data_IF_000366506609
#
_entry.id   IF_000366506609
#
_cell.length_a   1.000
_cell.length_b   1.000
_cell.length_c   1.000
_cell.angle_alpha   90.00
_cell.angle_beta   90.00
_cell.angle_gamma   90.00
#
_symmetry.space_group_name_H-M   'P 1'
#
loop_
_entity.id
_entity.type
_entity.pdbx_description
1 polymer ?
#
# COMPACT_ATOMS: atom_id res chain seq x y z
N UNK A 1 -3.34 -1.20 10.32
CA UNK A 1 -2.88 -0.25 10.84
C UNK A 1 -3.21 0.79 11.49
N UNK A 2 -2.12 2.24 11.63
CA UNK A 2 -2.47 2.97 12.70
C UNK A 2 -3.69 3.88 11.99
N UNK A 3 -4.53 3.60 12.76
CA UNK A 3 -5.86 5.06 12.88
C UNK A 3 -5.86 6.35 13.13
N UNK A 4 -4.16 6.46 12.81
CA UNK A 4 -3.70 8.36 13.10
C UNK A 4 -3.32 8.67 12.20
N UNK A 5 -3.77 7.78 11.01
CA UNK A 5 -3.63 8.52 9.36
C UNK A 5 -4.69 8.69 8.51
N UNK A 6 -6.13 8.41 9.40
CA UNK A 6 -7.75 8.78 8.99
C UNK A 6 -8.09 10.10 9.56
N UNK A 7 -8.64 11.11 9.35
CA UNK A 7 -9.04 12.10 9.22
C UNK A 7 -10.88 11.57 9.62
N UNK A 8 -11.39 10.81 8.89
CA UNK A 8 -13.14 10.32 9.95
C UNK A 8 -12.83 9.59 11.00
N UNK A 9 -13.63 8.88 11.49
CA UNK A 9 -13.65 7.85 12.43
C UNK A 9 -13.07 6.10 11.77
N UNK A 10 -12.45 5.66 12.03
CA UNK A 10 -12.06 4.46 11.51
C UNK A 10 -12.77 3.51 11.28
N UNK A 11 -13.51 3.44 10.09
CA UNK A 11 -14.55 1.74 9.81
C UNK A 11 -13.90 0.83 8.96
N UNK A 12 -12.15 1.31 8.63
CA UNK A 12 -11.68 0.06 7.56
C UNK A 12 -10.19 -0.26 8.36
N UNK A 13 -10.50 -1.11 8.29
CA UNK A 13 -9.13 -1.74 8.76
C UNK A 13 -8.25 -2.83 8.34
N UNK A 14 -6.80 -2.79 7.89
CA UNK A 14 -5.69 -3.47 6.99
C UNK A 14 -5.10 -4.77 8.21
N UNK A 15 -5.13 -5.72 8.33
CA UNK A 15 -4.86 -6.69 8.94
C UNK A 15 -3.56 -7.50 7.96
N UNK A 16 -2.69 -7.36 8.76
CA UNK A 16 -1.62 -8.68 7.68
C UNK A 16 -1.43 -10.12 8.43
N UNK A 17 -2.09 -11.22 7.82
CA UNK A 17 -2.00 -12.48 8.60
C UNK A 17 0.26 -13.06 7.83
N UNK A 18 0.97 -13.22 8.94
CA UNK A 18 2.41 -12.70 8.15
C UNK A 18 2.85 -14.46 8.64
N UNK A 19 2.91 -15.27 7.71
CA UNK A 19 3.54 -16.01 7.74
C UNK A 19 4.85 -16.70 7.54
N UNK A 20 5.72 -16.93 8.10
CA UNK A 20 7.22 -17.15 7.55
C UNK A 20 7.69 -18.89 6.95
N UNK A 21 8.40 -17.83 5.49
CA UNK A 21 8.79 -19.21 4.71
C UNK A 21 9.51 -18.56 4.37
N UNK A 22 10.76 -19.93 3.99
CA UNK A 22 12.13 -20.19 4.29
C UNK A 22 12.80 -20.80 2.40
N UNK A 23 13.67 -19.99 2.24
CA UNK A 23 13.95 -20.93 0.92
C UNK A 23 13.29 -20.72 0.09
N UNK A 24 12.40 -19.76 -0.93
CA UNK A 24 11.87 -19.71 -1.81
C UNK A 24 12.78 -19.16 -3.37
N UNK A 25 12.43 -19.71 -4.59
CA UNK A 25 13.14 -18.69 -5.45
C UNK A 25 12.05 -17.75 -5.97
N UNK A 26 12.74 -16.73 -6.47
CA UNK A 26 11.59 -15.77 -6.60
C UNK A 26 11.96 -15.73 -8.43
N UNK A 27 10.48 -15.80 -9.51
CA UNK A 27 10.62 -15.77 -10.65
C UNK A 27 9.93 -14.30 -11.12
N UNK A 28 10.32 -13.60 -11.93
CA UNK A 28 9.23 -12.32 -12.45
C UNK A 28 8.44 -12.75 -13.30
N UNK A 29 7.14 -12.07 -12.69
CA UNK A 29 5.96 -12.59 -13.57
C UNK A 29 5.57 -11.44 -14.66
N UNK A 30 6.43 -10.70 -14.88
CA UNK A 30 6.03 -9.28 -16.04
C UNK A 30 7.47 -8.62 -15.75
N UNK A 31 7.55 -7.94 -16.75
CA UNK A 31 8.68 -6.36 -16.68
C UNK A 31 8.29 -5.32 -15.65
N UNK A 32 7.43 -5.62 -14.82
CA UNK A 32 7.36 -4.33 -13.41
C UNK A 32 8.62 -4.70 -12.31
N UNK A 33 8.90 -5.87 -12.04
CA UNK A 33 10.02 -6.42 -11.20
C UNK A 33 8.83 -6.50 -9.58
N UNK A 34 7.36 -6.59 -9.71
CA UNK A 34 6.60 -6.00 -8.71
C UNK A 34 5.88 -7.82 -8.52
N UNK A 35 5.51 -8.21 -9.03
CA UNK A 35 4.96 -9.56 -9.43
C UNK A 35 5.88 -10.84 -9.41
N UNK A 36 5.72 -11.95 -8.80
CA UNK A 36 6.46 -12.96 -8.74
C UNK A 36 5.81 -14.22 -8.80
N UNK A 37 6.19 -15.22 -9.58
CA UNK A 37 6.21 -16.80 -8.97
C UNK A 37 7.09 -17.30 -8.12
N UNK A 38 6.46 -18.27 -7.49
CA UNK A 38 7.60 -18.54 -6.10
C UNK A 38 7.51 -20.24 -6.13
N UNK A 39 8.61 -20.30 -6.30
CA UNK A 39 9.23 -22.06 -5.93
C UNK A 39 9.83 -22.31 -4.85
N UNK A 40 9.89 -23.32 -4.02
CA UNK A 40 10.49 -23.80 -2.99
C UNK A 40 12.33 -24.34 -3.59
N UNK A 41 13.28 -23.71 -3.07
CA UNK A 41 14.72 -24.44 -3.51
C UNK A 41 14.66 -25.78 -3.16
N UNK A 42 14.24 -26.31 -2.26
CA UNK A 42 14.21 -27.35 -1.58
C UNK A 42 13.01 -28.04 -0.76
N UNK A 43 12.91 -28.83 -0.47
CA UNK A 43 11.51 -29.16 0.10
C UNK A 43 11.13 -28.25 1.62
N UNK A 44 10.07 -27.75 1.63
CA UNK A 44 9.69 -27.49 2.84
C UNK A 44 9.93 -27.46 4.05
N UNK A 45 10.41 -27.11 5.23
CA UNK A 45 10.08 -27.14 6.80
C UNK A 45 8.36 -28.06 6.96
N UNK A 46 7.33 -26.91 6.54
CA UNK A 46 6.25 -26.68 6.83
C UNK A 46 5.74 -28.21 5.59
N UNK A 47 5.80 -29.20 5.31
CA UNK A 47 5.51 -29.85 4.27
C UNK A 47 3.83 -29.81 3.97
N UNK A 48 3.04 -29.86 4.72
CA UNK A 48 1.78 -28.63 4.49
C UNK A 48 1.44 -27.51 3.63
N UNK A 49 2.67 -27.12 3.22
CA UNK A 49 2.50 -25.98 1.97
C UNK A 49 2.65 -26.39 0.58
N UNK A 50 3.14 -28.09 0.47
CA UNK A 50 3.48 -28.76 -0.56
C UNK A 50 1.96 -28.85 -1.21
N UNK A 51 0.59 -28.87 -0.49
CA UNK A 51 -0.59 -29.19 -1.42
C UNK A 51 -1.35 -27.61 -2.21
N UNK A 52 -0.12 -26.75 -1.88
CA UNK A 52 -1.03 -25.36 -2.41
C UNK A 52 -0.02 -25.35 -3.90
N UNK A 53 1.13 -26.45 -4.01
CA UNK A 53 1.35 -25.98 -5.99
C UNK A 53 0.61 -26.15 -6.61
N UNK A 54 0.74 -25.38 -7.71
CA UNK A 54 0.38 -26.02 -8.91
C UNK A 54 0.80 -26.49 -9.94
N UNK A 55 0.54 -27.08 -11.32
CA UNK A 55 0.79 -27.85 -11.68
C UNK A 55 2.66 -28.35 -12.20
N UNK A 56 2.88 -26.70 -12.15
CA UNK A 56 4.25 -26.40 -12.50
C UNK A 56 4.97 -26.10 -11.29
N UNK A 57 4.52 -26.51 -10.04
CA UNK A 57 5.45 -27.08 -9.16
C UNK A 57 5.43 -25.47 -8.49
N UNK A 58 4.63 -24.16 -8.53
CA UNK A 58 4.68 -23.23 -8.16
C UNK A 58 3.95 -22.61 -6.90
N UNK A 59 4.27 -21.76 -5.76
CA UNK A 59 3.10 -22.06 -4.60
C UNK A 59 2.37 -21.26 -5.31
N UNK A 60 0.75 -21.49 -5.14
CA UNK A 60 -0.68 -20.77 -5.39
C UNK A 60 -0.72 -20.24 -4.67
N UNK A 61 -0.96 -18.45 -5.01
CA UNK A 61 -1.51 -17.52 -4.33
C UNK A 61 -3.29 -17.59 -4.36
N UNK A 62 -3.25 -18.12 -4.91
CA UNK A 62 -4.84 -18.50 -4.74
C UNK A 62 -5.20 -19.98 -4.13
N UNK A 63 -4.67 -21.03 -4.17
CA UNK A 63 -4.90 -22.44 -2.96
C UNK A 63 -5.11 -21.73 -1.95
N UNK A 64 -4.05 -21.23 -1.85
CA UNK A 64 -3.34 -20.61 -0.07
C UNK A 64 -4.57 -19.53 0.05
N UNK A 65 -4.70 -18.61 -0.57
CA UNK A 65 -5.95 -17.49 -0.13
C UNK A 65 -7.52 -18.16 -0.16
N UNK A 66 -7.53 -18.86 -0.75
CA UNK A 66 -8.71 -19.86 -0.49
C UNK A 66 -9.30 -20.85 0.52
N UNK A 67 -7.83 -21.93 0.69
CA UNK A 67 -7.62 -22.46 2.14
C UNK A 67 -8.18 -21.66 2.89
N UNK A 68 -7.12 -20.47 3.21
CA UNK A 68 -7.58 -19.41 4.61
C UNK A 68 -9.02 -18.80 4.73
N UNK A 69 -9.91 -18.74 3.73
CA UNK A 69 -10.75 -18.64 3.54
C UNK A 69 -12.11 -19.07 3.86
N UNK A 70 -11.67 -20.36 3.71
CA UNK A 70 -12.84 -21.43 4.12
C UNK A 70 -12.24 -21.56 5.68
N UNK A 71 -11.46 -21.83 5.95
CA UNK A 71 -10.91 -21.54 7.64
C UNK A 71 -11.68 -20.24 8.24
N UNK A 72 -11.19 -19.03 7.83
CA UNK A 72 -11.95 -17.73 8.06
C UNK A 72 -13.42 -18.15 8.19
N UNK A 73 -14.17 -18.64 7.67
CA UNK A 73 -15.55 -18.62 7.59
C UNK A 73 -15.84 -19.75 8.27
N UNK A 74 -15.30 -20.84 8.63
CA UNK A 74 -15.97 -21.90 10.09
C UNK A 74 -15.76 -21.59 11.22
N UNK A 75 -14.41 -20.62 11.16
CA UNK A 75 -14.33 -19.99 12.59
C UNK A 75 -15.22 -18.45 12.61
N UNK A 76 -15.58 -18.08 11.89
CA UNK A 76 -16.53 -17.14 12.08
C UNK A 76 -17.97 -17.44 12.57
N UNK A 77 -18.27 -18.61 12.16
CA UNK A 77 -19.63 -19.06 12.65
C UNK A 77 -19.25 -19.04 14.01
N UNK A 78 -18.48 -19.58 14.77
CA UNK A 78 -18.37 -20.01 15.71
C UNK A 78 -18.21 -18.77 16.82
N UNK A 79 -18.27 -17.37 16.16
CA UNK A 79 -18.32 -16.20 17.07
C UNK A 79 -19.85 -15.95 17.34
N UNK A 80 -20.17 -15.88 18.50
CA UNK A 80 -21.58 -15.77 19.02
C UNK A 80 -21.82 -14.26 19.48
N UNK A 81 -20.92 -13.54 19.93
CA UNK A 81 -21.07 -12.39 20.59
C UNK A 81 -21.22 -11.13 19.77
N UNK A 82 -20.83 -11.14 18.64
CA UNK A 82 -20.58 -9.95 17.61
C UNK A 82 -20.96 -10.42 16.40
N UNK A 83 -21.65 -10.12 15.49
CA UNK A 83 -22.32 -10.21 14.48
C UNK A 83 -21.07 -9.87 13.26
N UNK A 84 -20.48 -11.25 12.96
CA UNK A 84 -19.34 -11.26 11.78
C UNK A 84 -20.00 -11.85 10.63
N UNK A 85 -19.15 -11.73 9.30
CA UNK A 85 -19.67 -11.77 8.25
C UNK A 85 -18.40 -12.08 7.41
N UNK A 86 -18.41 -12.96 6.42
CA UNK A 86 -16.98 -12.87 5.14
C UNK A 86 -17.77 -12.51 3.98
N UNK A 87 -17.38 -11.03 3.83
CA UNK A 87 -18.43 -10.49 2.42
C UNK A 87 -17.67 -11.23 1.01
N UNK A 88 -18.47 -11.20 0.42
CA UNK A 88 -18.30 -11.94 -1.16
C UNK A 88 -16.63 -11.40 -1.44
N UNK A 89 -16.18 -12.45 -1.89
CA UNK A 89 -14.78 -12.06 -2.77
C UNK A 89 -14.77 -10.94 -3.62
N UNK A 90 -14.47 -10.61 -3.75
CA UNK A 90 -13.61 -9.19 -4.93
C UNK A 90 -12.85 -9.68 -5.96
N UNK A 91 -12.93 -10.03 -7.02
CA UNK A 91 -12.54 -10.50 -8.39
C UNK A 91 -10.72 -9.55 -7.87
N UNK A 92 -9.77 -10.29 -7.56
CA UNK A 92 -8.13 -9.78 -8.02
C UNK A 92 -7.87 -9.03 -6.58
N UNK A 93 -9.04 -9.01 -5.96
CA UNK A 93 -8.40 -8.45 -4.19
C UNK A 93 -7.63 -9.62 -3.36
N UNK A 94 -6.34 -9.18 -3.24
CA UNK A 94 -6.06 -9.94 -2.18
C UNK A 94 -6.17 -10.37 -0.15
N UNK A 95 -7.56 -9.63 -0.59
CA UNK A 95 -7.96 -9.22 1.19
C UNK A 95 -8.90 -10.59 1.49
N UNK A 96 -9.40 -10.88 2.37
CA UNK A 96 -10.53 -11.44 2.65
C UNK A 96 -11.25 -10.26 3.52
N UNK A 97 -12.26 -10.10 3.19
CA UNK A 97 -12.89 -8.97 4.49
C UNK A 97 -13.81 -9.51 5.34
N UNK A 98 -13.46 -9.23 6.35
CA UNK A 98 -14.44 -9.03 7.50
C UNK A 98 -15.62 -7.97 7.47
N UNK A 99 -16.38 -8.31 7.46
CA UNK A 99 -17.68 -7.21 8.12
C UNK A 99 -18.05 -7.65 9.38
N UNK A 100 -17.91 -6.94 10.44
CA UNK A 100 -18.44 -6.68 11.83
C UNK A 100 -19.64 -5.81 12.05
N UNK A 101 -20.72 -5.73 12.39
CA UNK A 101 -21.79 -5.01 12.98
C UNK A 101 -21.44 -4.64 14.19
N UNK A 102 -21.05 -3.25 14.61
CA UNK A 102 -21.11 -2.53 15.85
C UNK A 102 -22.07 -1.64 15.48
N UNK A 103 -23.33 -1.56 15.79
CA UNK A 103 -24.40 -0.11 16.16
C UNK A 103 -23.45 0.94 17.36
N UNK A 104 -23.66 2.32 16.11
CA UNK A 104 -24.33 2.29 14.91
C UNK A 104 -23.26 2.75 13.73
N UNK A 105 -22.41 1.82 13.64
CA UNK A 105 -21.27 1.85 12.62
C UNK A 105 -21.21 0.20 12.39
N UNK A 106 -20.50 0.22 11.09
CA UNK A 106 -19.98 -1.03 10.52
C UNK A 106 -18.71 -1.25 10.54
N UNK A 107 -17.81 -2.15 11.09
CA UNK A 107 -16.38 -1.74 10.67
C UNK A 107 -15.89 -3.10 9.74
N UNK A 108 -15.11 -2.85 8.55
CA UNK A 108 -14.67 -3.78 7.53
C UNK A 108 -13.43 -4.11 8.04
N UNK A 109 -12.87 -5.62 8.46
CA UNK A 109 -11.73 -5.62 8.41
C UNK A 109 -11.13 -6.71 7.30
N UNK A 110 -10.08 -6.13 6.50
CA UNK A 110 -9.13 -6.54 5.55
C UNK A 110 -8.19 -7.31 6.31
N UNK A 111 -8.75 -8.83 6.11
CA UNK A 111 -7.13 -9.73 6.37
C UNK A 111 -6.63 -10.30 5.61
N UNK A 112 -5.14 -10.23 5.24
CA UNK A 112 -4.28 -10.16 4.06
C UNK A 112 -3.06 -11.11 4.39
N UNK A 113 -3.13 -12.33 3.62
CA UNK A 113 -2.11 -13.09 3.60
C UNK A 113 -0.95 -12.89 3.11
N UNK A 114 0.17 -12.90 3.96
CA UNK A 114 1.28 -12.47 3.70
C UNK A 114 2.28 -13.24 4.14
N UNK A 115 3.77 -13.87 2.65
CA UNK A 115 4.59 -14.59 3.78
C UNK A 115 5.65 -13.63 3.93
N UNK A 116 6.08 -13.74 5.01
CA UNK A 116 7.46 -13.21 5.46
C UNK A 116 8.79 -14.09 5.01
N UNK A 117 9.43 -13.67 3.99
CA UNK A 117 11.06 -14.45 3.46
C UNK A 117 12.08 -13.66 3.94
N UNK A 118 13.08 -14.41 4.92
CA UNK A 118 14.13 -14.03 5.13
C UNK A 118 15.09 -13.82 3.81
N UNK A 119 15.16 -13.33 3.34
CA UNK A 119 15.97 -13.18 1.80
C UNK A 119 16.35 -11.74 1.50
N UNK A 120 17.55 -11.94 0.68
CA UNK A 120 17.67 -10.32 0.29
C UNK A 120 16.65 -10.13 -0.33
N UNK A 121 16.50 -8.73 -0.71
CA UNK A 121 15.40 -7.85 -1.37
C UNK A 121 15.70 -8.05 -3.03
N UNK A 122 14.66 -7.89 -4.02
CA UNK A 122 14.94 -8.61 -5.49
C UNK A 122 15.60 -7.61 -6.44
N UNK A 123 16.49 -7.47 -7.51
CA UNK A 123 17.12 -6.60 -7.49
C UNK A 123 16.16 -5.77 -8.76
N UNK A 124 14.68 -6.22 -8.91
CA UNK A 124 14.11 -4.91 -8.93
C UNK A 124 13.47 -3.29 -8.28
N UNK A 125 14.30 -3.72 -6.52
CA UNK A 125 14.31 -2.69 -5.70
C UNK A 125 15.87 -1.98 -5.64
N UNK A 126 16.81 -2.12 -6.33
CA UNK A 126 18.16 -1.79 -6.10
C UNK A 126 18.12 -0.69 -6.19
N UNK A 127 17.47 0.28 -7.20
CA UNK A 127 17.57 1.74 -7.45
C UNK A 127 15.89 2.27 -6.46
N UNK A 128 15.41 1.64 -5.82
CA UNK A 128 14.70 2.07 -5.32
C UNK A 128 14.74 2.77 -3.86
N UNK A 129 13.87 2.80 -2.79
CA UNK A 129 13.86 3.60 -1.54
C UNK A 129 15.23 4.99 -1.67
N UNK A 130 14.98 6.05 -2.28
CA UNK A 130 15.93 6.68 -2.94
C UNK A 130 16.46 7.96 -1.29
N UNK A 131 15.91 7.82 -0.38
CA UNK A 131 15.97 8.61 1.16
C UNK A 131 17.18 8.58 1.39
N UNK A 132 18.67 8.36 0.51
CA UNK A 132 19.60 8.90 1.08
C UNK A 132 19.92 10.75 1.68
N UNK A 133 19.02 11.18 1.06
CA UNK A 133 19.16 12.62 1.21
C UNK A 133 18.36 13.12 2.57
N UNK A 134 17.07 11.95 2.48
CA UNK A 134 15.92 12.86 3.72
C UNK A 134 15.88 11.94 5.12
N UNK A 135 16.91 10.75 5.00
CA UNK A 135 16.94 10.01 6.08
C UNK A 135 18.21 9.45 6.15
N UNK A 136 18.96 9.37 5.57
CA UNK A 136 20.68 9.11 5.44
C UNK A 136 20.70 7.56 5.09
N UNK A 137 21.90 7.13 4.21
CA UNK A 137 21.84 6.00 3.80
C UNK A 137 22.00 4.74 4.45
N UNK A 138 22.92 5.01 5.90
CA UNK A 138 22.47 3.70 7.09
C UNK A 138 20.98 3.52 7.36
N UNK A 139 20.05 4.47 7.51
CA UNK A 139 18.65 4.11 7.27
C UNK A 139 18.29 3.37 6.50
N UNK A 140 18.49 3.67 5.41
CA UNK A 140 18.59 2.60 3.82
C UNK A 140 18.83 1.63 4.42
N UNK A 141 20.34 1.18 4.54
CA UNK A 141 20.50 -0.10 4.31
C UNK A 141 20.20 -1.13 5.35
N UNK A 142 19.61 -0.41 6.43
CA UNK A 142 19.12 -1.23 7.91
C UNK A 142 17.36 -1.47 7.91
N UNK A 143 17.00 -0.26 6.70
CA UNK A 143 15.99 -1.34 5.94
C UNK A 143 15.44 -1.99 5.09
N UNK A 144 16.68 -2.21 3.93
CA UNK A 144 16.51 -3.13 2.76
C UNK A 144 17.34 -4.44 3.82
N UNK A 145 18.00 -4.48 5.13
CA UNK A 145 18.11 -5.91 5.74
C UNK A 145 17.47 -6.48 5.85
N UNK A 146 16.02 -5.71 6.51
CA UNK A 146 14.61 -6.46 6.72
C UNK A 146 14.32 -7.34 5.59
N UNK A 147 13.29 -8.13 6.36
CA UNK A 147 12.22 -9.68 5.51
C UNK A 147 11.89 -9.08 4.57
N UNK A 148 11.61 -9.96 3.75
CA UNK A 148 10.59 -9.61 2.09
C UNK A 148 9.70 -10.05 2.76
N UNK A 149 8.32 -9.14 2.33
CA UNK A 149 7.29 -9.53 2.54
C UNK A 149 6.51 -9.75 1.19
N UNK A 150 5.34 -10.63 0.69
CA UNK A 150 5.11 -11.10 -0.09
C UNK A 150 3.34 -11.36 0.27
N UNK A 151 2.46 -10.82 -0.72
CA UNK A 151 1.01 -10.79 -0.56
C UNK A 151 0.56 -11.39 -1.93
N UNK A 152 -0.65 -12.37 -1.50
CA UNK A 152 -1.36 -13.24 -2.12
C UNK A 152 -2.23 -12.23 -3.40
N UNK A 153 -1.62 -11.14 -4.28
CA UNK A 153 -2.32 -10.98 -4.99
C UNK A 153 -1.91 -11.02 -7.05
N UNK A 154 -3.33 -11.45 -7.62
CA UNK A 154 -3.03 -11.59 -8.89
C UNK A 154 -1.95 -10.70 -9.73
N UNK A 155 -1.60 -10.90 -10.79
CA UNK A 155 -1.07 -9.86 -11.93
C UNK A 155 -2.17 -9.82 -13.11
N UNK A 156 -2.60 -8.74 -12.79
CA UNK A 156 -3.81 -8.64 -13.72
C UNK A 156 -3.25 -8.40 -15.22
N UNK A 157 -1.95 -8.35 -15.55
CA UNK A 157 -0.91 -8.63 -16.87
C UNK A 157 -0.37 -9.68 -17.25
N UNK A 158 -0.99 -10.73 -16.72
CA UNK A 158 -1.06 -12.26 -17.02
C UNK A 158 -2.01 -12.13 -18.38
N UNK A 159 -1.61 -13.16 -19.23
CA UNK A 159 -2.05 -13.85 -20.63
C UNK A 159 -3.27 -14.28 -19.75
N UNK A 160 -2.97 -15.25 -19.05
CA UNK A 160 -3.87 -15.96 -18.75
C UNK A 160 -3.85 -16.32 -16.85
N UNK A 161 -4.51 -15.89 -16.47
CA UNK A 161 -5.13 -15.06 -15.10
C UNK A 161 -5.37 -16.58 -14.06
N UNK A 162 -4.05 -16.88 -14.05
CA UNK A 162 -4.20 -18.75 -12.83
C UNK A 162 -4.10 -17.80 -11.57
N UNK A 163 -3.87 -16.97 -11.18
CA UNK A 163 -4.06 -16.56 -9.58
C UNK A 163 -2.85 -16.77 -8.93
N UNK A 164 -1.95 -17.63 -9.52
CA UNK A 164 -0.54 -17.59 -8.57
C UNK A 164 0.58 -16.92 -8.82
N UNK A 165 0.65 -15.73 -8.47
CA UNK A 165 1.12 -14.71 -8.49
C UNK A 165 1.28 -14.05 -7.09
N UNK A 166 2.55 -13.48 -6.20
CA UNK A 166 2.75 -12.78 -5.46
C UNK A 166 3.14 -11.72 -5.63
N UNK A 167 2.67 -10.53 -5.09
CA UNK A 167 3.54 -9.25 -5.11
C UNK A 167 3.82 -9.13 -3.73
N UNK A 168 5.21 -8.09 -4.44
CA UNK A 168 5.83 -7.64 -3.48
C UNK A 168 4.91 -6.52 -2.45
N UNK A 169 5.40 -6.46 -0.83
CA UNK A 169 4.68 -5.66 -0.04
C UNK A 169 5.63 -4.93 0.33
N UNK A 170 5.88 -3.56 0.97
CA UNK A 170 6.58 -2.75 1.63
C UNK A 170 6.23 -2.13 3.02
N UNK A 171 4.74 -2.88 3.23
CA UNK A 171 3.64 -1.92 3.85
C UNK A 171 4.41 -2.02 5.34
N UNK A 172 5.33 -2.64 5.84
CA UNK A 172 6.15 -2.84 7.17
C UNK A 172 7.22 -1.61 6.92
N UNK A 173 8.15 -1.31 6.24
CA UNK A 173 8.92 -0.37 5.71
C UNK A 173 8.40 0.98 5.62
N UNK A 174 7.26 0.56 4.98
CA UNK A 174 6.02 2.31 4.76
C UNK A 174 5.64 2.24 6.31
N UNK A 175 5.39 1.76 6.75
CA UNK A 175 5.23 2.13 8.55
C UNK A 175 6.41 2.82 9.46
N UNK A 176 7.80 2.26 8.96
CA UNK A 176 8.76 2.75 9.84
C UNK A 176 9.19 3.60 9.34
N UNK A 177 8.61 4.15 7.85
CA UNK A 177 8.94 5.48 7.21
C UNK A 177 8.57 6.73 7.75
N UNK A 178 6.48 6.18 8.03
CA UNK A 178 6.27 7.19 8.80
C UNK A 178 6.26 7.57 10.17
N UNK A 179 6.73 6.57 11.18
CA UNK A 179 7.05 6.79 11.99
C UNK A 179 8.33 7.68 11.98
N UNK A 180 8.83 7.28 11.18
CA UNK A 180 10.60 7.99 11.50
C UNK A 180 10.42 8.66 10.04
N UNK A 181 10.11 10.05 10.17
CA UNK A 181 9.32 10.82 8.60
C UNK A 181 10.53 11.95 9.04
N UNK A 182 11.16 11.91 10.01
CA UNK A 182 12.13 13.56 10.19
C UNK A 182 13.55 13.31 9.41
N UNK A 183 14.11 14.44 8.89
CA UNK A 183 14.97 14.23 8.75
C UNK A 183 16.38 14.27 9.97
N UNK A 184 15.73 15.16 11.20
CA UNK A 184 16.15 15.05 12.56
C UNK A 184 15.71 13.91 13.12
N UNK A 185 16.44 13.38 13.92
CA UNK A 185 15.75 12.58 14.65
C UNK A 185 14.83 12.56 15.94
N UNK A 186 14.87 13.72 16.18
CA UNK A 186 13.87 13.95 17.37
C UNK A 186 12.18 14.91 16.29
N UNK A 187 12.04 14.96 15.11
CA UNK A 187 11.10 15.46 14.55
C UNK A 187 9.97 14.88 15.06
N UNK A 188 8.77 15.54 15.27
CA UNK A 188 7.72 14.90 16.12
C UNK A 188 7.60 14.72 17.66
N UNK A 189 8.80 14.06 17.99
CA UNK A 189 8.85 13.52 19.21
C UNK A 189 8.46 14.44 20.39
N UNK A 190 8.54 14.33 21.71
CA UNK A 190 7.79 15.10 22.81
C UNK A 190 8.44 16.39 22.87
N UNK A 191 9.14 16.60 22.81
CA UNK A 191 10.45 18.07 22.80
C UNK A 191 10.79 18.56 22.02
N UNK A 192 10.55 17.67 20.56
CA UNK A 192 11.25 18.10 19.13
C UNK A 192 10.27 18.88 18.01
N UNK A 193 11.11 19.45 17.64
CA UNK A 193 9.95 20.41 16.39
C UNK A 193 8.82 19.55 16.26
N UNK A 194 7.58 20.39 15.71
CA UNK A 194 6.46 19.69 14.98
C UNK A 194 6.44 19.84 13.77
N UNK A 195 6.37 19.04 12.47
CA UNK A 195 6.51 18.67 10.75
C UNK A 195 4.68 18.57 10.52
N UNK A 196 4.38 18.80 9.72
CA UNK A 196 2.95 18.60 8.79
C UNK A 196 3.05 17.78 7.65
N UNK A 197 4.53 16.76 7.58
CA UNK A 197 4.28 15.48 6.59
C UNK A 197 3.34 14.62 6.47
N UNK A 198 2.60 14.40 7.66
CA UNK A 198 1.37 13.56 8.11
C UNK A 198 0.48 14.38 7.79
N UNK A 199 0.12 15.59 8.74
CA UNK A 199 -0.87 15.82 7.95
C UNK A 199 -1.09 16.24 6.23
N UNK A 200 -0.40 16.69 5.17
CA UNK A 200 -0.22 16.49 4.46
C UNK A 200 -0.74 15.19 3.95
N UNK A 201 -0.70 14.41 4.33
CA UNK A 201 -0.53 13.03 3.96
C UNK A 201 -2.02 12.58 3.88
N UNK A 202 -2.68 13.13 5.10
CA UNK A 202 -4.42 12.91 5.62
C UNK A 202 -5.12 13.88 4.62
N UNK A 203 -4.77 14.90 4.46
CA UNK A 203 -5.70 15.83 4.01
C UNK A 203 -5.50 15.12 2.10
N UNK A 204 -4.28 15.13 1.68
CA UNK A 204 -4.62 14.73 0.38
C UNK A 204 -5.30 13.18 0.62
N UNK A 205 -5.12 12.20 1.39
CA UNK A 205 -6.00 11.01 1.31
C UNK A 205 -7.35 11.46 1.87
N UNK A 206 -7.92 12.27 2.49
CA UNK A 206 -9.27 12.91 2.83
C UNK A 206 -9.87 13.48 0.94
N UNK A 207 -9.06 14.41 0.83
CA UNK A 207 -9.44 15.20 -0.74
C UNK A 207 -9.63 13.79 -1.78
N UNK A 208 -8.81 12.95 -2.23
CA UNK A 208 -8.76 12.15 -3.00
C UNK A 208 -9.95 10.84 -2.36
N UNK A 209 -10.24 10.88 -1.39
CA UNK A 209 -11.61 9.64 -1.19
C UNK A 209 -12.94 10.32 -1.20
N UNK A 210 -13.11 12.10 -0.53
CA UNK A 210 -14.20 12.90 -1.11
C UNK A 210 -14.48 12.41 -2.54
N UNK A 211 -13.62 12.90 -3.84
CA UNK A 211 -13.62 13.04 -5.10
C UNK A 211 -14.45 11.60 -5.39
N UNK A 212 -13.73 10.04 -4.84
CA UNK A 212 -13.99 9.00 -5.12
C UNK A 212 -15.18 8.72 -4.73
N UNK A 213 -15.88 9.23 -4.05
CA UNK A 213 -17.21 9.41 -3.04
C UNK A 213 -17.99 10.10 -4.51
N UNK A 214 -17.46 11.37 -4.68
CA UNK A 214 -18.30 12.08 -5.98
C UNK A 214 -18.22 11.59 -7.13
N UNK A 215 -17.22 10.61 -7.72
CA UNK A 215 -16.77 10.43 -8.89
C UNK A 215 -16.67 8.94 -9.01
N UNK A 216 -17.54 7.63 -8.20
CA UNK A 216 -17.06 6.74 -8.17
C UNK A 216 -16.11 5.71 -9.47
N UNK A 217 -17.09 6.22 -10.43
CA UNK A 217 -16.47 5.24 -11.71
C UNK A 217 -15.45 5.86 -12.62
N UNK A 218 -15.45 7.03 -12.14
CA UNK A 218 -14.20 7.73 -13.10
C UNK A 218 -12.92 7.50 -12.36
N UNK A 219 -13.04 7.29 -11.20
CA UNK A 219 -11.87 7.39 -9.91
C UNK A 219 -11.57 6.29 -9.45
N UNK A 220 -12.14 4.52 -9.94
CA UNK A 220 -12.31 3.93 -8.75
C UNK A 220 -10.94 2.95 -9.52
N UNK A 221 -10.00 3.00 -9.86
CA UNK A 221 -8.38 3.14 -10.02
C UNK A 221 -7.86 3.66 -8.89
N UNK A 222 -7.90 4.44 -8.48
CA UNK A 222 -7.72 5.51 -7.69
C UNK A 222 -7.29 4.73 -6.03
N UNK A 223 -6.12 4.58 -5.14
CA UNK A 223 -6.41 4.25 -4.25
C UNK A 223 -5.49 4.97 -3.23
N UNK A 224 -5.58 5.36 -2.06
CA UNK A 224 -4.72 5.82 -1.14
C UNK A 224 -3.11 5.90 -1.25
N UNK A 225 -2.48 4.31 -1.74
CA UNK A 225 -1.31 4.26 -2.24
C UNK A 225 -0.71 5.23 -3.10
N UNK A 226 -1.55 5.44 -3.84
CA UNK A 226 -0.85 6.56 -5.15
C UNK A 226 -0.41 7.80 -4.10
N UNK A 227 -1.67 8.04 -3.76
CA UNK A 227 -1.23 9.42 -2.53
C UNK A 227 -0.09 9.48 -1.53
N UNK A 228 -0.17 8.00 -0.97
CA UNK A 228 1.15 7.68 -0.02
C UNK A 228 2.21 7.57 -0.21
N UNK A 229 2.70 7.27 -1.81
CA UNK A 229 3.73 6.90 -2.79
C UNK A 229 3.93 8.58 -3.28
N UNK A 230 3.31 9.07 -3.49
CA UNK A 230 3.43 10.57 -3.88
C UNK A 230 4.41 11.39 -2.58
N UNK A 231 3.28 11.03 -1.89
CA UNK A 231 3.98 12.01 -0.40
C UNK A 231 5.47 11.62 0.01
N UNK A 232 5.41 9.98 -0.54
CA UNK A 232 7.20 9.75 0.00
C UNK A 232 8.12 10.19 -1.08
N UNK A 233 7.66 10.47 -2.13
CA UNK A 233 8.48 10.79 -3.22
C UNK A 233 8.76 12.90 -3.32
N UNK A 234 7.44 13.21 -2.26
CA UNK A 234 7.56 14.72 -1.72
C UNK A 234 8.94 14.80 -0.25
N UNK A 235 8.67 13.92 0.28
CA UNK A 235 9.48 13.71 1.77
C UNK A 235 11.01 13.80 0.93
N UNK A 236 11.20 13.54 -0.45
CA UNK A 236 12.94 13.53 -0.59
C UNK A 236 13.18 14.24 -1.48
N UNK A 237 12.25 14.82 -1.90
CA UNK A 237 12.29 15.97 -3.17
C UNK A 237 12.44 16.94 -1.92
N UNK A 238 11.93 17.12 -0.78
CA UNK A 238 12.40 18.11 0.56
C UNK A 238 11.85 17.63 1.59
N UNK A 239 14.00 17.28 1.65
CA UNK A 239 14.41 16.05 2.62
C UNK A 239 13.95 16.97 4.30
N UNK A 240 14.51 18.48 4.40
CA UNK A 240 14.91 18.90 5.61
C UNK A 240 13.61 19.38 6.39
N UNK A 241 13.25 19.20 7.82
CA UNK A 241 12.22 19.05 8.38
C UNK A 241 11.87 20.54 8.47
N UNK A 242 12.50 22.08 8.01
CA UNK A 242 12.06 23.05 7.66
C UNK A 242 10.96 23.01 6.70
N UNK A 243 11.65 22.31 5.57
CA UNK A 243 10.53 22.26 4.57
C UNK A 243 8.80 21.71 4.69
N UNK A 244 8.97 21.27 5.93
CA UNK A 244 7.54 21.01 5.93
C UNK A 244 7.29 21.60 8.07
N UNK A 245 7.39 22.71 8.44
CA UNK A 245 7.21 23.42 9.22
C UNK A 245 5.87 23.19 9.73
N UNK A 246 5.11 23.08 10.85
CA UNK A 246 3.77 22.74 11.20
C UNK A 246 2.95 23.96 10.56
N UNK A 247 3.62 25.65 10.84
CA UNK A 247 2.80 26.67 10.43
C UNK A 247 2.59 26.85 8.99
N UNK A 248 3.13 26.50 8.59
CA UNK A 248 3.29 26.28 6.98
C UNK A 248 2.40 25.18 6.33
N UNK A 249 1.37 24.18 6.71
CA UNK A 249 0.64 23.41 6.46
C UNK A 249 0.03 23.51 5.22
N UNK A 250 -0.84 24.84 4.87
CA UNK A 250 -1.66 25.21 3.75
C UNK A 250 -0.61 25.34 2.37
N UNK A 251 0.95 25.56 2.62
CA UNK A 251 1.93 25.55 1.24
C UNK A 251 2.53 24.23 1.60
N UNK A 252 2.81 23.36 2.33
CA UNK A 252 3.32 22.19 2.09
C UNK A 252 2.08 21.02 1.70
N UNK A 253 1.14 21.47 2.08
CA UNK A 253 -0.18 20.30 1.18
C UNK A 253 -0.28 20.55 0.10
N UNK A 254 -0.20 22.26 -0.64
CA UNK A 254 -0.48 22.89 -2.28
C UNK A 254 0.98 21.87 -3.19
N UNK A 255 2.13 22.35 -1.78
CA UNK A 255 3.20 21.69 -3.13
C UNK A 255 3.19 20.02 -2.84
N UNK A 256 2.76 19.06 -1.90
CA UNK A 256 2.20 17.81 -2.36
C UNK A 256 1.46 17.75 -3.19
N UNK A 257 0.08 18.30 -3.21
CA UNK A 257 -0.86 18.35 -4.45
C UNK A 257 -0.64 18.58 -5.79
N UNK A 258 0.20 19.58 -5.58
CA UNK A 258 0.91 20.17 -7.25
C UNK A 258 1.82 18.64 -7.81
N UNK A 259 2.62 18.10 -6.95
CA UNK A 259 3.24 17.06 -7.54
C UNK A 259 2.30 15.94 -7.57
N UNK A 260 1.84 15.64 -7.22
CA UNK A 260 0.71 14.97 -7.51
C UNK A 260 -0.26 15.27 -8.80
N UNK A 261 -0.74 15.98 -8.93
CA UNK A 261 -1.47 16.59 -10.25
C UNK A 261 -0.31 16.69 -11.06
N UNK A 262 1.20 16.85 -11.33
CA UNK A 262 2.44 16.69 -11.74
C UNK A 262 2.32 15.04 -12.59
N UNK A 263 2.22 14.18 -11.34
CA UNK A 263 2.52 12.93 -11.44
C UNK A 263 1.14 12.27 -12.69
N UNK A 264 0.16 12.81 -12.49
CA UNK A 264 -1.21 12.61 -13.14
C UNK A 264 -1.29 13.33 -14.65
N UNK A 265 -0.89 14.22 -14.52
CA UNK A 265 -0.56 14.96 -16.31
C UNK A 265 0.49 14.20 -16.91
N UNK A 266 1.55 13.46 -16.25
CA UNK A 266 2.52 13.08 -17.16
C UNK A 266 2.34 10.97 -16.89
N UNK A 267 0.80 10.82 -16.49
CA UNK A 267 0.96 9.58 -16.26
C UNK A 267 1.95 8.50 -15.73
N UNK A 268 2.64 9.30 -14.82
CA UNK A 268 3.74 9.02 -14.17
C UNK A 268 4.24 9.35 -12.83
N UNK A 269 4.08 7.88 -11.72
CA UNK A 269 4.36 7.99 -10.13
C UNK A 269 5.21 6.55 -10.12
N UNK A 270 6.46 6.62 -9.88
CA UNK A 270 7.13 5.15 -10.36
C UNK A 270 6.54 4.68 -9.17
N UNK A 271 7.03 3.35 -8.35
CA UNK A 271 6.45 2.75 -7.08
C UNK A 271 7.98 2.92 -6.49
N UNK A 272 7.60 3.43 -4.70
CA UNK A 272 8.73 4.36 -4.24
C UNK A 272 10.04 3.09 -3.57
N UNK A 273 9.38 1.70 -4.12
CA UNK A 273 10.53 0.97 -3.82
C UNK A 273 11.27 0.19 -5.04
N UNK A 274 10.52 0.26 -6.02
CA UNK A 274 10.34 -0.73 -7.45
C UNK A 274 10.25 0.44 -8.48
N UNK A 275 11.14 0.79 -8.98
CA UNK A 275 10.95 2.24 -10.02
C UNK A 275 10.56 1.86 -11.20
N UNK A 276 10.83 0.76 -11.34
CA UNK A 276 10.27 0.43 -13.26
C UNK A 276 8.73 0.30 -12.57
N UNK A 277 8.01 0.06 -11.64
CA UNK A 277 6.59 -0.05 -11.20
C UNK A 277 6.29 1.05 -11.33
N UNK A 278 5.09 1.83 -12.54
CA UNK A 278 4.73 2.58 -12.86
C UNK A 278 3.12 2.77 -12.04
N UNK A 279 2.78 3.21 -10.97
CA UNK A 279 1.46 3.14 -10.22
C UNK A 279 0.19 3.83 -11.29
N UNK A 280 0.56 4.45 -12.28
CA UNK A 280 -0.28 5.83 -13.25
C UNK A 280 -0.02 5.02 -14.20
N UNK A 281 -0.79 3.99 -14.58
CA UNK A 281 -0.81 3.46 -16.11
C UNK A 281 -1.22 4.46 -17.09
N UNK A 282 -0.99 3.89 -18.22
CA UNK A 282 -0.78 4.93 -19.59
C UNK A 282 -2.24 4.79 -20.23
N UNK A 283 -2.44 3.46 -19.93
CA UNK A 283 -4.00 2.54 -20.22
C UNK A 283 -4.77 3.74 -19.07
N UNK A 284 -4.67 4.37 -18.67
CA UNK A 284 -5.85 4.89 -17.39
C UNK A 284 -5.65 6.71 -17.16
N UNK A 285 -4.54 6.94 -18.88
CA UNK A 285 -4.50 8.13 -18.96
C UNK A 285 -5.84 8.87 -18.96
N UNK A 286 -7.31 9.05 -19.53
CA UNK A 286 -8.16 9.41 -19.20
C UNK A 286 -8.76 9.73 -17.71
N UNK A 287 -8.43 8.62 -17.12
CA UNK A 287 -8.88 8.73 -15.47
C UNK A 287 -7.85 9.34 -14.91
N UNK A 288 -6.48 9.10 -15.10
CA UNK A 288 -5.28 10.51 -14.50
C UNK A 288 -5.31 11.57 -14.90
N UNK A 289 -6.10 12.25 -16.18
CA UNK A 289 -6.38 13.72 -16.75
C UNK A 289 -7.39 14.09 -15.64
N UNK A 290 -8.82 13.28 -15.41
CA UNK A 290 -9.91 13.69 -14.69
C UNK A 290 -9.70 13.75 -13.98
N UNK A 291 -9.03 13.35 -13.11
CA UNK A 291 -8.27 13.42 -11.62
C UNK A 291 -7.64 14.89 -10.96
N UNK A 292 -6.85 14.89 -11.94
CA UNK A 292 -5.76 15.60 -12.30
C UNK A 292 -6.53 17.44 -12.49
N UNK A 293 -7.48 17.26 -13.17
CA UNK A 293 -8.61 18.24 -13.43
C UNK A 293 -9.34 18.45 -12.36
N UNK A 294 -9.65 17.53 -11.59
CA UNK A 294 -10.80 17.81 -9.95
C UNK A 294 -9.86 18.22 -9.15
N UNK A 295 -8.88 17.77 -9.15
CA UNK A 295 -7.67 18.38 -7.79
C UNK A 295 -7.26 19.92 -8.60
N UNK A 296 -6.77 20.37 -9.37
CA UNK A 296 -6.79 21.41 -9.90
C UNK A 296 -7.95 22.48 -9.77
N UNK A 297 -8.82 22.17 -9.83
CA UNK A 297 -10.67 23.25 -9.89
C UNK A 297 -10.66 23.21 -8.17
N UNK A 298 -9.72 21.97 -6.99
CA UNK A 298 -9.87 22.18 -6.34
C UNK A 298 -8.77 23.11 -5.48
N UNK A 299 -7.91 22.93 -5.76
CA UNK A 299 -6.78 24.11 -5.61
C UNK A 299 -7.20 25.42 -6.14
N UNK A 300 -7.71 25.67 -7.00
CA UNK A 300 -7.98 26.97 -7.72
C UNK A 300 -8.87 27.81 -6.69
N UNK A 301 -9.79 26.91 -6.39
CA UNK A 301 -11.20 27.24 -6.00
C UNK A 301 -11.08 27.56 -3.96
N UNK A 302 -10.14 27.24 -3.35
CA UNK A 302 -9.87 27.14 -2.43
C UNK A 302 -10.32 26.17 -1.33
N UNK A 303 -9.90 24.73 -1.86
CA UNK A 303 -11.00 23.28 -1.95
C UNK A 303 -12.26 23.56 -1.31
N UNK A 304 -13.37 23.70 -2.26
CA UNK A 304 -14.71 23.36 -1.70
C UNK A 304 -15.45 22.06 -0.85
N UNK A 305 -14.15 21.05 -1.55
CA UNK A 305 -14.88 20.09 -0.96
C UNK A 305 -14.67 19.65 0.75
N UNK A 306 -13.94 20.76 1.04
CA UNK A 306 -13.54 20.49 2.68
C UNK A 306 -14.58 21.75 3.64
N UNK A 307 -15.38 22.04 3.18
CA UNK A 307 -16.30 23.17 3.70
C UNK A 307 -18.05 22.38 3.45
N UNK A 308 -17.75 21.63 2.74
CA UNK A 308 -19.02 20.28 2.57
C UNK A 308 -19.21 19.31 3.72
#
# INVERSE_FOLDING_TARGET
YSATLQISEPNEFDIMLVMPVARLQLEESDDTGAYYYLTFKRNPKEKNLLKFLDEDGKLSAFKMLQALREIIKQEVKNIKNVDVTVTRKKAGSPAITLQIKNPPSEISVDIILTLEVQQSWPASTQDGLKIEQWLGTKVRRELKYRSLYLVAKQNKREKVLRGNTWRLSFSHIEKALMNNHGNSKTCCESDGPKCCRKGCLKLLKYLLEQLKMKYPKELEKFCSYHVKTAVFHSCVMWPNDTDWHLGDLDHCFQKCLGYFVECLQKSQLPHFFIPKYNLLSLEDKASNHFLSRQLNHQLNNRFPLFQE
#
